data_IF_561844225803
#
_entry.id   IF_561844225803
#
_cell.length_a   1.000
_cell.length_b   1.000
_cell.length_c   1.000
_cell.angle_alpha   90.00
_cell.angle_beta   90.00
_cell.angle_gamma   90.00
#
_symmetry.space_group_name_H-M   'P 1'
#
loop_
_entity.id
_entity.type
_entity.pdbx_description
1 polymer ?
#
# COMPACT_ATOMS: atom_id res chain seq x y z
N UNK A 1 15.98 -43.34 -1.73
CA UNK A 1 16.39 -42.22 -2.49
C UNK A 1 15.19 -41.33 -2.13
N UNK A 2 15.08 -40.85 -1.07
CA UNK A 2 13.74 -39.55 -0.55
C UNK A 2 15.03 -38.65 -1.19
N UNK A 3 14.62 -37.49 -2.07
CA UNK A 3 15.01 -36.49 -2.29
C UNK A 3 14.40 -35.78 -1.55
N UNK A 4 15.11 -34.60 -0.49
CA UNK A 4 14.97 -34.27 0.55
C UNK A 4 13.55 -32.89 0.35
N UNK A 5 12.90 -33.21 0.80
CA UNK A 5 11.55 -32.39 0.55
C UNK A 5 11.68 -31.02 0.59
N UNK A 6 12.93 -30.56 1.15
CA UNK A 6 13.14 -29.12 1.28
C UNK A 6 13.87 -28.51 0.09
N UNK A 7 14.27 -28.99 -0.75
CA UNK A 7 14.80 -28.73 -2.01
C UNK A 7 13.20 -28.65 -3.34
N UNK A 8 12.26 -28.84 -2.44
CA UNK A 8 10.90 -28.99 -3.40
C UNK A 8 10.49 -27.64 -3.49
N UNK A 9 10.70 -26.40 -2.77
CA UNK A 9 9.99 -25.37 -2.32
C UNK A 9 10.52 -24.61 -2.18
N UNK A 10 11.92 -24.17 -3.76
CA UNK A 10 12.66 -22.47 -4.07
C UNK A 10 11.80 -22.12 -4.40
N UNK A 11 11.38 -20.56 -3.88
CA UNK A 11 11.16 -19.32 -4.43
C UNK A 11 11.49 -18.87 -5.58
N UNK A 12 11.43 -19.17 -6.93
CA UNK A 12 12.03 -18.08 -8.13
C UNK A 12 12.32 -16.63 -7.58
N UNK A 13 13.12 -16.18 -7.35
CA UNK A 13 13.42 -14.73 -7.95
C UNK A 13 12.98 -13.97 -8.75
N UNK A 14 11.66 -13.10 -8.27
CA UNK A 14 11.40 -11.77 -9.74
C UNK A 14 11.93 -11.05 -9.76
N UNK A 15 13.43 -10.47 -10.01
CA UNK A 15 13.45 -9.33 -9.82
C UNK A 15 13.06 -8.03 -10.28
N UNK A 16 11.86 -7.76 -11.11
CA UNK A 16 11.16 -7.26 -11.41
C UNK A 16 10.04 -6.58 -11.09
N UNK A 17 9.98 -7.74 -9.63
CA UNK A 17 9.04 -7.25 -8.69
C UNK A 17 9.64 -6.50 -7.25
N UNK A 18 10.14 -7.66 -7.32
CA UNK A 18 11.01 -7.45 -5.42
C UNK A 18 13.19 -7.56 -5.77
N UNK A 19 13.63 -6.96 -6.77
CA UNK A 19 14.81 -6.71 -6.85
C UNK A 19 15.20 -5.60 -6.29
N UNK A 20 16.51 -6.06 -5.96
CA UNK A 20 16.75 -5.16 -4.95
C UNK A 20 17.18 -3.18 -5.25
N UNK A 21 17.05 -3.02 -6.56
CA UNK A 21 17.04 -1.63 -7.04
C UNK A 21 15.51 -0.84 -6.79
N UNK A 22 14.48 -1.56 -6.78
CA UNK A 22 13.39 -1.53 -7.11
C UNK A 22 13.19 -0.75 -5.42
N UNK A 23 13.02 -2.11 -4.67
CA UNK A 23 13.42 -1.98 -3.04
C UNK A 23 14.19 -0.93 -2.45
N UNK A 24 15.32 -0.53 -3.08
CA UNK A 24 16.45 0.43 -1.96
C UNK A 24 15.77 1.75 -2.88
N UNK A 25 15.36 1.75 -4.32
CA UNK A 25 14.41 3.30 -4.87
C UNK A 25 13.64 3.60 -3.92
N UNK A 26 12.45 2.73 -3.53
CA UNK A 26 11.40 2.97 -3.18
C UNK A 26 11.28 3.39 -1.42
N UNK A 27 12.45 2.80 -0.74
CA UNK A 27 13.08 3.18 0.76
C UNK A 27 13.46 4.49 0.61
N UNK A 28 14.38 4.85 -0.34
CA UNK A 28 14.92 6.39 -0.39
C UNK A 28 13.78 7.19 -0.55
N UNK A 29 13.12 6.98 -1.47
CA UNK A 29 12.54 7.75 -1.68
C UNK A 29 10.97 7.91 -0.74
N UNK A 30 10.33 6.85 -0.16
CA UNK A 30 9.79 7.00 0.91
C UNK A 30 10.36 7.87 2.32
N UNK A 31 11.62 7.48 2.84
CA UNK A 31 12.37 8.25 4.09
C UNK A 31 12.19 9.86 3.40
N UNK A 32 13.00 9.89 2.08
CA UNK A 32 13.20 11.36 1.65
C UNK A 32 11.48 11.70 1.74
N UNK A 33 10.21 11.69 1.48
CA UNK A 33 9.70 11.97 1.25
C UNK A 33 8.94 12.50 2.82
N UNK A 34 9.59 12.13 4.16
CA UNK A 34 8.93 11.91 5.20
C UNK A 34 10.33 13.04 5.88
N UNK A 35 11.56 12.69 5.66
CA UNK A 35 12.52 14.28 5.63
C UNK A 35 12.38 15.41 4.97
N UNK A 36 11.88 15.41 4.08
CA UNK A 36 12.02 16.49 3.02
C UNK A 36 10.76 17.69 3.20
N UNK A 37 9.72 16.90 3.36
CA UNK A 37 8.59 17.41 3.93
C UNK A 37 8.66 18.54 5.30
N UNK A 38 9.81 17.68 6.36
CA UNK A 38 9.79 18.44 7.46
C UNK A 38 11.59 19.67 7.55
N UNK A 39 11.66 18.90 6.77
CA UNK A 39 13.33 20.22 6.56
C UNK A 39 12.97 21.25 5.88
N UNK A 40 12.53 21.06 4.31
CA UNK A 40 12.65 21.97 3.29
C UNK A 40 11.53 22.47 3.47
N UNK A 41 10.29 22.11 4.23
CA UNK A 41 9.05 22.76 4.06
C UNK A 41 8.36 22.91 3.15
N UNK A 42 8.96 22.45 1.93
CA UNK A 42 8.79 22.80 0.16
C UNK A 42 7.84 22.33 0.01
N UNK A 43 6.39 22.81 -0.31
CA UNK A 43 5.47 22.10 -0.77
C UNK A 43 5.53 21.51 -2.12
N UNK A 44 6.30 21.90 -3.09
CA UNK A 44 6.03 21.48 -4.33
C UNK A 44 7.61 20.10 -3.98
N UNK A 45 8.31 20.34 -3.57
CA UNK A 45 9.21 18.78 -3.42
C UNK A 45 8.90 18.10 -2.96
N UNK A 46 7.73 18.08 -1.60
CA UNK A 46 6.99 16.59 -1.00
C UNK A 46 5.79 16.55 -1.91
N UNK A 47 5.51 17.69 -2.46
CA UNK A 47 4.26 16.90 -3.90
C UNK A 47 4.82 16.36 -4.76
N UNK A 48 5.76 16.76 -5.51
CA UNK A 48 6.43 15.97 -6.50
C UNK A 48 7.14 14.63 -6.15
N UNK A 49 7.58 14.32 -4.77
CA UNK A 49 7.87 13.20 -4.48
C UNK A 49 6.69 11.91 -3.84
N UNK A 50 5.47 12.79 -3.13
CA UNK A 50 4.11 11.86 -3.10
C UNK A 50 3.72 11.40 -4.20
N UNK A 51 3.23 12.24 -5.22
CA UNK A 51 3.12 12.27 -7.04
C UNK A 51 3.91 10.97 -7.33
N UNK A 52 5.35 11.13 -7.36
CA UNK A 52 6.57 9.71 -7.82
C UNK A 52 6.16 8.43 -6.67
N UNK A 53 6.02 8.31 -5.69
CA UNK A 53 5.54 7.60 -5.17
C UNK A 53 4.22 6.98 -5.67
N UNK A 54 2.86 7.88 -5.64
CA UNK A 54 1.44 7.35 -6.25
C UNK A 54 1.41 6.36 -7.29
N UNK A 55 2.47 7.18 -8.00
CA UNK A 55 2.51 6.72 -9.78
C UNK A 55 3.07 5.43 -9.35
N UNK A 56 4.35 5.16 -9.05
CA UNK A 56 4.96 3.90 -8.30
C UNK A 56 4.58 2.68 -8.02
N UNK A 57 3.67 3.19 -6.93
CA UNK A 57 2.84 2.05 -6.17
C UNK A 57 1.90 1.90 -7.12
N UNK A 58 1.05 3.01 -7.75
CA UNK A 58 0.30 2.10 -9.04
C UNK A 58 0.35 1.43 -9.66
N UNK A 59 1.99 1.67 -10.31
CA UNK A 59 2.24 0.57 -11.53
C UNK A 59 2.74 -0.89 -11.03
N UNK A 60 3.39 -0.43 -9.44
CA UNK A 60 3.43 -2.27 -8.99
C UNK A 60 2.30 -2.43 -8.66
N UNK A 61 1.29 -2.09 -7.91
CA UNK A 61 -0.44 -2.57 -8.25
C UNK A 61 -0.84 -3.23 -9.60
N UNK A 62 -0.75 -2.27 -10.39
CA UNK A 62 -0.81 -2.81 -11.75
C UNK A 62 -0.49 -4.17 -12.30
N UNK A 63 0.67 -4.26 -12.47
CA UNK A 63 1.82 -5.06 -12.65
C UNK A 63 1.46 -6.34 -11.76
N UNK A 64 1.16 -6.65 -10.33
CA UNK A 64 0.93 -7.40 -9.79
C UNK A 64 -0.18 -8.07 -9.84
N UNK A 65 -1.14 -7.54 -10.28
CA UNK A 65 -2.78 -7.44 -10.72
C UNK A 65 -2.71 -8.47 -11.67
N UNK A 66 -1.62 -7.70 -12.71
CA UNK A 66 -1.43 -8.57 -14.00
C UNK A 66 -0.57 -10.05 -14.00
N UNK A 67 0.41 -9.66 -13.52
CA UNK A 67 1.17 -11.18 -13.17
C UNK A 67 0.19 -12.11 -12.27
N UNK A 68 -0.53 -11.32 -11.33
CA UNK A 68 -1.90 -13.03 -11.02
C UNK A 68 -2.30 -13.19 -11.78
N UNK A 69 -2.87 -12.50 -12.25
CA UNK A 69 -3.72 -13.17 -13.17
C UNK A 69 -3.64 -13.81 -14.48
N UNK A 70 -2.21 -14.03 -14.62
CA UNK A 70 -1.55 -14.98 -15.26
C UNK A 70 -1.35 -16.03 -14.94
N UNK A 71 -1.44 -16.53 -13.27
CA UNK A 71 -1.12 -17.43 -13.02
C UNK A 71 0.49 -17.20 -12.48
N UNK A 72 1.31 -16.41 -12.47
CA UNK A 72 2.42 -16.84 -12.73
C UNK A 72 2.90 -15.82 -11.43
N UNK A 73 2.57 -15.67 -9.91
CA UNK A 73 2.56 -15.10 -8.59
C UNK A 73 2.28 -15.82 -7.78
N UNK A 74 3.27 -15.90 -7.19
CA UNK A 74 3.59 -16.83 -6.10
C UNK A 74 2.90 -15.69 -4.22
N UNK A 75 2.60 -16.63 -3.60
CA UNK A 75 2.10 -15.97 -2.10
C UNK A 75 3.58 -15.18 -1.71
N UNK A 76 4.61 -15.39 -2.06
CA UNK A 76 5.97 -14.53 -1.16
C UNK A 76 6.15 -13.33 -1.85
N UNK A 77 6.05 -13.47 -3.31
CA UNK A 77 6.20 -11.84 -4.26
C UNK A 77 4.54 -10.84 -3.94
N UNK A 78 3.33 -11.84 -3.55
CA UNK A 78 2.67 -10.68 -3.04
C UNK A 78 2.72 -9.99 -1.91
N UNK A 79 3.16 -10.94 -0.74
CA UNK A 79 3.17 -10.58 0.70
C UNK A 79 4.44 -8.88 0.38
N UNK A 80 5.47 -9.44 -0.43
CA UNK A 80 6.66 -8.34 -0.51
C UNK A 80 6.12 -7.11 -1.29
N UNK A 81 5.10 -7.38 -1.97
CA UNK A 81 4.00 -6.10 -2.73
C UNK A 81 3.39 -5.25 -1.70
N UNK A 82 3.02 -6.58 -0.38
CA UNK A 82 1.64 -5.82 0.21
C UNK A 82 2.74 -4.88 1.19
N UNK A 83 3.83 -5.38 1.82
CA UNK A 83 4.98 -4.63 2.45
C UNK A 83 4.93 -3.11 1.30
N UNK A 84 5.57 -3.37 0.04
CA UNK A 84 6.29 -2.00 -0.79
C UNK A 84 4.68 -1.34 -0.83
N UNK A 85 3.78 -1.58 -1.05
CA UNK A 85 2.72 -0.86 -0.98
C UNK A 85 2.01 -0.29 0.53
N UNK A 86 2.35 -0.80 1.13
CA UNK A 86 2.40 -0.07 2.35
C UNK A 86 3.39 1.19 2.64
N UNK A 87 4.62 0.65 2.38
CA UNK A 87 5.96 2.04 2.54
C UNK A 87 5.35 3.22 1.67
N UNK A 88 5.14 2.68 0.56
CA UNK A 88 4.52 3.98 -0.88
C UNK A 88 3.86 4.74 -0.78
N UNK A 89 2.41 3.94 -0.40
CA UNK A 89 0.92 4.15 -0.28
C UNK A 89 0.66 4.26 -1.92
N UNK A 90 -0.52 3.80 -1.47
CA UNK A 90 -1.87 4.07 -2.52
C UNK A 90 -1.90 5.70 -2.83
N UNK A 91 -0.59 6.48 -2.90
CA UNK A 91 -1.44 8.16 -3.05
C UNK A 91 -1.38 8.28 -4.67
N UNK A 92 -2.67 7.54 -4.82
CA UNK A 92 -3.00 8.13 -6.50
C UNK A 92 -3.78 9.44 -6.73
N UNK A 93 -3.13 10.00 -5.90
CA UNK A 93 -4.03 11.60 -5.74
C UNK A 93 -2.81 12.77 -6.37
N UNK A 94 -3.00 13.55 -7.63
CA UNK A 94 -2.71 14.03 -8.10
C UNK A 94 -2.73 15.21 -7.34
N UNK A 95 -1.28 15.86 -6.74
CA UNK A 95 -0.94 17.09 -5.92
C UNK A 95 -0.16 17.37 -6.97
N UNK A 96 -0.95 18.10 -7.36
CA UNK A 96 -0.43 19.99 -8.18
C UNK A 96 -0.97 20.64 -8.11
N UNK A 97 -0.65 22.61 -8.39
CA UNK A 97 -1.38 23.33 -8.89
C UNK A 97 -1.59 23.65 -10.16
N UNK A 98 -2.81 22.84 -10.19
CA UNK A 98 -3.32 22.78 -11.98
C UNK A 98 -4.99 23.44 -11.39
N UNK A 99 -5.49 24.36 -12.62
CA UNK A 99 -6.72 24.99 -12.25
C UNK A 99 -7.96 23.64 -12.22
N UNK A 100 -8.11 23.17 -11.62
CA UNK A 100 -8.96 22.04 -11.30
C UNK A 100 -10.70 22.19 -11.42
N UNK A 101 -10.87 22.13 -12.89
CA UNK A 101 -12.41 22.18 -12.78
C UNK A 101 -12.88 21.16 -12.16
N UNK A 102 -14.30 21.57 -12.36
CA UNK A 102 -15.26 20.05 -11.07
C UNK A 102 -14.81 19.11 -11.65
N UNK A 103 -15.16 18.97 -13.02
CA UNK A 103 -14.99 17.43 -14.31
C UNK A 103 -13.43 16.61 -13.56
N UNK A 104 -12.23 17.65 -13.04
CA UNK A 104 -11.31 17.06 -13.63
C UNK A 104 -11.17 16.01 -12.32
N UNK A 105 -11.81 17.22 -10.94
CA UNK A 105 -11.80 16.57 -9.27
C UNK A 105 -12.38 15.48 -9.25
N UNK A 106 -13.65 15.13 -9.84
CA UNK A 106 -14.99 14.37 -10.21
C UNK A 106 -13.99 12.89 -11.07
N UNK A 107 -13.21 13.05 -11.56
CA UNK A 107 -12.67 11.66 -12.30
C UNK A 107 -11.39 11.42 -11.72
N UNK A 108 -10.21 12.49 -10.75
CA UNK A 108 -9.44 11.93 -10.25
C UNK A 108 -9.63 10.70 -8.74
N UNK A 109 -10.70 11.99 -8.28
CA UNK A 109 -11.43 11.26 -6.66
C UNK A 109 -12.45 9.85 -7.39
N UNK A 110 -12.53 9.40 -8.38
CA UNK A 110 -13.45 8.47 -8.33
C UNK A 110 -12.03 7.35 -9.31
N UNK A 111 -11.10 7.57 -9.76
CA UNK A 111 -9.66 6.78 -10.26
C UNK A 111 -9.07 7.21 -9.01
N UNK A 112 -8.89 7.78 -7.78
CA UNK A 112 -8.22 7.38 -6.72
C UNK A 112 -9.15 6.26 -5.81
N UNK A 113 -10.70 6.49 -5.88
CA UNK A 113 -11.43 5.12 -5.38
C UNK A 113 -11.49 3.93 -5.43
N UNK A 114 -11.59 4.00 -6.76
CA UNK A 114 -11.37 2.76 -7.76
C UNK A 114 -9.81 2.00 -7.03
N UNK A 115 -8.60 2.78 -7.70
CA UNK A 115 -7.43 1.78 -7.09
C UNK A 115 -7.34 2.28 -5.94
N UNK A 116 -7.91 2.51 -4.66
CA UNK A 116 -8.16 2.08 -3.26
C UNK A 116 -8.60 0.48 -3.21
N UNK A 117 -9.89 1.00 -2.94
CA UNK A 117 -10.82 -0.25 -3.50
C UNK A 117 -10.43 -1.57 -4.06
N UNK A 118 -9.57 -1.70 -5.51
CA UNK A 118 -9.62 -2.04 -6.30
C UNK A 118 -8.04 -2.74 -5.34
N UNK A 119 -7.41 -2.23 -4.72
CA UNK A 119 -5.93 -3.16 -4.02
C UNK A 119 -6.92 -4.00 -2.52
N UNK A 120 -7.32 -2.90 -1.71
CA UNK A 120 -8.06 -3.65 -0.94
C UNK A 120 -8.76 -5.09 -0.97
N UNK A 121 -9.09 -5.02 -1.94
CA UNK A 121 -9.99 -5.98 -2.29
C UNK A 121 -9.16 -7.47 -2.88
N UNK A 122 -8.11 -6.89 -3.54
CA UNK A 122 -6.91 -7.71 -4.11
C UNK A 122 -6.14 -8.03 -2.93
N UNK A 123 -5.57 -7.03 -1.62
CA UNK A 123 -5.50 -7.78 -0.60
C UNK A 123 -6.09 -8.34 0.17
N UNK A 124 -7.69 -8.56 0.32
CA UNK A 124 -8.49 -9.24 0.87
C UNK A 124 -7.89 -10.86 0.37
N UNK A 125 -7.98 -10.70 -1.02
CA UNK A 125 -8.26 -12.06 -1.86
C UNK A 125 -6.68 -12.86 -1.97
N UNK A 126 -5.62 -12.11 -1.76
CA UNK A 126 -4.23 -12.65 -1.57
C UNK A 126 -4.30 -12.97 -0.13
N UNK A 127 -4.57 -12.63 1.21
CA UNK A 127 -5.24 -12.99 2.36
C UNK A 127 -5.91 -14.63 2.65
N UNK A 128 -6.95 -13.90 2.09
CA UNK A 128 -8.05 -15.06 2.39
C UNK A 128 -7.46 -16.36 1.65
N UNK A 129 -7.25 -16.25 0.36
CA UNK A 129 -6.72 -17.42 -0.62
C UNK A 129 -5.30 -18.11 -0.11
N UNK A 130 -4.69 -17.41 0.96
CA UNK A 130 -3.33 -17.73 1.51
C UNK A 130 -2.85 -19.12 0.94
N UNK A 131 -3.50 -20.17 1.45
CA UNK A 131 -3.13 -21.47 1.34
C UNK A 131 -2.91 -21.77 0.03
N UNK A 132 -4.01 -21.46 -0.82
CA UNK A 132 -4.03 -21.92 -2.43
C UNK A 132 -3.59 -20.82 -3.52
N UNK A 133 -2.87 -19.63 -2.75
CA UNK A 133 -2.57 -18.32 -3.68
C UNK A 133 -1.45 -19.14 -4.61
N UNK A 134 -1.50 -18.46 -5.87
CA UNK A 134 -0.36 -18.70 -7.03
C UNK A 134 -0.41 -19.91 -7.29
N UNK A 135 0.89 -20.50 -8.49
CA UNK A 135 1.32 -21.70 -9.40
C UNK A 135 1.20 -22.39 -8.43
N UNK A 136 2.24 -21.76 -7.41
CA UNK A 136 2.72 -23.29 -6.57
C UNK A 136 2.64 -23.08 -5.33
N UNK A 137 0.93 -23.95 -5.12
CA UNK A 137 0.14 -23.18 -4.12
C UNK A 137 0.78 -24.76 -2.67
N UNK A 138 1.38 -25.39 -3.60
CA UNK A 138 1.96 -26.59 -2.68
C UNK A 138 3.36 -25.99 -1.40
N UNK A 139 3.61 -25.25 -2.28
CA UNK A 139 5.03 -24.42 -1.57
C UNK A 139 4.26 -23.49 -0.71
N UNK A 140 3.40 -23.27 -0.30
CA UNK A 140 3.04 -21.85 0.49
C UNK A 140 3.10 -21.94 1.76
N UNK A 141 3.11 -23.08 2.35
CA UNK A 141 3.10 -23.61 4.21
C UNK A 141 4.85 -23.35 4.15
N UNK A 142 5.42 -23.22 3.05
CA UNK A 142 7.19 -23.06 3.94
C UNK A 142 7.32 -21.28 3.82
N UNK A 143 6.19 -20.65 3.40
CA UNK A 143 6.52 -19.20 2.95
C UNK A 143 6.32 -18.34 4.42
N UNK A 144 7.44 -18.10 4.90
CA UNK A 144 7.68 -16.92 6.31
C UNK A 144 7.18 -15.71 5.71
N UNK A 145 6.47 -15.49 6.78
CA UNK A 145 5.39 -14.18 6.87
C UNK A 145 6.40 -13.48 8.64
N UNK A 146 7.32 -12.41 8.59
CA UNK A 146 7.59 -11.35 9.70
C UNK A 146 6.89 -10.78 10.20
N UNK A 147 6.43 -10.89 11.58
CA UNK A 147 5.74 -9.97 11.66
C UNK A 147 6.66 -9.55 13.47
N UNK A 148 6.76 -8.15 13.72
CA UNK A 148 7.36 -7.61 15.16
C UNK A 148 8.95 -8.70 15.33
N UNK A 149 9.71 -9.07 13.62
CA UNK A 149 10.65 -9.99 13.82
C UNK A 149 10.46 -11.12 14.18
N UNK A 150 9.01 -11.57 14.43
CA UNK A 150 8.80 -13.07 14.54
C UNK A 150 8.18 -13.83 13.52
N UNK A 151 8.48 -14.90 13.40
CA UNK A 151 8.29 -16.15 12.02
C UNK A 151 6.89 -16.51 12.37
N UNK A 152 6.13 -16.02 11.83
CA UNK A 152 4.75 -16.92 11.39
C UNK A 152 4.21 -17.08 9.88
N UNK A 153 4.12 -18.91 9.96
CA UNK A 153 3.76 -18.79 8.81
C UNK A 153 2.90 -18.44 7.74
N UNK A 154 3.24 -18.04 6.81
CA UNK A 154 1.81 -16.96 6.13
C UNK A 154 0.19 -17.71 5.63
N UNK A 155 0.40 -19.04 5.67
CA UNK A 155 -0.71 -19.62 5.83
C UNK A 155 -1.66 -20.03 7.12
N UNK A 156 -0.81 -19.59 8.50
CA UNK A 156 -1.60 -19.37 9.56
C UNK A 156 -2.83 -19.00 9.42
N UNK A 157 -3.85 -19.64 10.09
CA UNK A 157 -4.97 -19.06 10.06
C UNK A 157 -5.45 -18.20 10.74
N UNK A 158 -4.64 -17.76 11.93
CA UNK A 158 -4.62 -16.58 12.77
C UNK A 158 -4.38 -15.39 11.92
N UNK A 159 -3.06 -15.52 11.32
CA UNK A 159 -2.51 -14.17 10.93
C UNK A 159 -3.57 -13.82 9.85
N UNK A 160 -3.88 -14.71 9.25
CA UNK A 160 -5.02 -14.79 7.94
C UNK A 160 -6.03 -13.60 7.64
N UNK A 161 -6.74 -14.59 9.50
CA UNK A 161 -8.09 -13.67 9.66
C UNK A 161 -7.85 -12.58 10.03
N UNK A 162 -6.78 -12.17 10.75
CA UNK A 162 -6.27 -10.64 11.17
C UNK A 162 -5.82 -9.84 10.39
N UNK A 163 -5.39 -10.67 9.12
CA UNK A 163 -5.26 -9.21 7.93
C UNK A 163 -6.88 -8.98 6.82
N UNK A 164 -7.13 -10.10 7.00
CA UNK A 164 -8.54 -10.36 5.91
C UNK A 164 -9.92 -9.04 7.00
N UNK A 165 -9.75 -9.82 8.13
CA UNK A 165 -10.44 -8.60 9.11
C UNK A 165 -10.00 -7.04 9.00
N UNK A 166 -8.96 -6.76 9.17
CA UNK A 166 -8.44 -5.34 9.41
C UNK A 166 -8.56 -4.42 8.12
N UNK A 167 -8.31 -5.23 7.25
CA UNK A 167 -8.01 -4.60 5.51
C UNK A 167 -9.70 -4.63 5.01
N UNK A 168 -11.19 -5.60 5.75
CA UNK A 168 -12.11 -5.41 5.38
C UNK A 168 -13.00 -4.09 5.99
N UNK A 169 -12.05 -4.34 7.34
CA UNK A 169 -12.61 -2.66 8.08
C UNK A 169 -12.52 -1.61 7.60
N UNK A 170 -11.31 -1.51 6.91
CA UNK A 170 -10.78 -0.62 6.08
C UNK A 170 -11.67 -0.34 4.86
N UNK A 171 -11.88 -1.48 4.24
CA UNK A 171 -12.48 -1.41 3.20
C UNK A 171 -14.52 -0.91 3.37
N UNK A 172 -14.76 -1.48 4.23
CA UNK A 172 -15.89 -1.02 5.13
C UNK A 172 -16.17 0.59 5.60
N UNK A 173 -14.81 0.93 5.90
CA UNK A 173 -14.88 2.39 6.28
C UNK A 173 -14.62 3.17 5.30
N UNK A 174 -14.07 2.87 4.48
CA UNK A 174 -13.63 3.41 3.09
C UNK A 174 -15.46 3.42 2.39
N UNK A 175 -16.15 2.36 2.14
CA UNK A 175 -17.43 2.70 1.95
C UNK A 175 -18.50 3.67 2.84
N UNK A 176 -18.17 3.61 3.91
CA UNK A 176 -19.12 4.12 4.45
C UNK A 176 -18.89 5.94 4.21
N UNK A 177 -17.61 6.22 4.52
CA UNK A 177 -16.82 7.91 3.86
C UNK A 177 -17.27 7.76 2.51
N UNK A 178 -17.69 7.21 1.93
CA UNK A 178 -17.46 7.36 0.29
C UNK A 178 -19.75 7.58 0.47
N UNK A 179 -20.24 6.64 0.74
CA UNK A 179 -21.73 6.86 1.00
C UNK A 179 -22.15 8.96 1.90
N UNK A 180 -21.77 8.87 2.59
CA UNK A 180 -21.59 10.09 3.81
C UNK A 180 -21.31 11.15 3.12
N UNK A 181 -19.87 10.80 1.78
CA UNK A 181 -19.63 12.08 0.83
C UNK A 181 -21.10 12.27 0.01
N UNK A 182 -21.74 11.20 -0.66
CA UNK A 182 -22.17 10.91 -1.62
C UNK A 182 -23.86 11.83 -1.01
N UNK A 183 -24.44 11.30 0.31
CA UNK A 183 -25.50 11.70 1.09
C UNK A 183 -25.27 13.67 1.42
N UNK A 184 -24.08 14.05 1.49
CA UNK A 184 -24.05 15.17 1.36
C UNK A 184 -24.16 15.93 0.10
N UNK A 185 -23.61 15.31 -0.71
CA UNK A 185 -23.38 15.58 -2.31
C UNK A 185 -24.92 15.91 -2.52
N UNK A 186 -25.91 14.93 -2.71
CA UNK A 186 -27.15 14.85 -2.58
C UNK A 186 -27.91 15.81 -2.04
N UNK A 187 -27.75 16.16 -0.69
CA UNK A 187 -28.10 17.01 0.34
C UNK A 187 -28.25 18.17 -0.30
N UNK A 188 -27.01 18.99 -0.85
CA UNK A 188 -26.57 20.11 -1.25
C UNK A 188 -26.93 20.02 -2.87
N UNK A 189 -26.99 19.16 -3.93
CA UNK A 189 -27.87 19.65 -4.89
C UNK A 189 -29.42 19.77 -5.49
N UNK A 190 -30.03 19.65 -3.90
CA UNK A 190 -31.71 19.65 -3.59
C UNK A 190 -31.48 20.85 -2.92
N UNK A 191 -30.59 21.89 -2.66
CA UNK A 191 -31.18 23.09 -1.84
C UNK A 191 -31.03 23.23 -0.30
N UNK A 192 -31.32 22.08 -0.07
CA UNK A 192 -31.42 21.84 1.57
C UNK A 192 -30.12 23.02 2.00
N UNK A 193 -30.79 24.13 2.53
CA UNK A 193 -29.64 25.49 3.02
C UNK A 193 -29.00 24.82 4.30
N UNK A 194 -27.80 24.29 3.90
CA UNK A 194 -26.52 23.48 4.61
C UNK A 194 -25.67 24.39 5.44
N UNK A 195 -26.08 25.57 5.42
CA UNK A 195 -25.55 26.42 6.47
C UNK A 195 -25.37 26.68 7.90
N UNK A 196 -26.03 25.75 8.32
CA UNK A 196 -26.41 25.80 9.41
C UNK A 196 -25.21 24.18 9.97
N UNK A 197 -24.91 23.38 9.48
CA UNK A 197 -24.03 22.26 9.74
C UNK A 197 -22.64 22.27 9.81
N UNK A 198 -22.14 23.20 8.41
CA UNK A 198 -20.83 22.86 8.62
C UNK A 198 -20.19 24.39 8.51
N UNK A 199 -20.93 25.41 9.47
CA UNK A 199 -20.82 26.54 9.76
C UNK A 199 -19.48 26.90 10.56
N UNK A 200 -18.57 26.54 9.95
CA UNK A 200 -17.08 26.27 10.58
C UNK A 200 -16.40 27.30 9.52
N UNK A 201 -16.01 28.49 9.83
CA UNK A 201 -15.19 29.14 8.72
C UNK A 201 -14.62 28.51 8.05
N UNK A 202 -13.82 28.64 6.97
CA UNK A 202 -12.48 28.22 6.37
C UNK A 202 -12.17 29.72 6.09
N UNK A 203 -12.47 30.71 5.73
CA UNK A 203 -12.04 32.30 5.53
C UNK A 203 -10.59 32.49 6.48
N UNK A 204 -9.51 31.93 6.60
CA UNK A 204 -8.37 32.62 7.63
C UNK A 204 -7.53 32.08 6.79
N UNK A 205 -6.27 32.85 6.36
CA UNK A 205 -5.17 31.93 5.86
C UNK A 205 -4.29 31.56 7.42
N UNK A 206 -4.90 30.21 7.90
CA UNK A 206 -4.14 29.06 8.97
C UNK A 206 -2.66 29.19 7.60
N UNK A 207 -1.79 29.76 8.60
CA UNK A 207 -0.33 29.36 8.75
C UNK A 207 -0.29 27.99 8.33
N UNK A 208 0.54 26.88 7.90
CA UNK A 208 0.31 25.87 8.26
C UNK A 208 1.24 25.53 9.32
N UNK A 209 0.21 25.17 10.00
CA UNK A 209 0.72 24.73 11.63
C UNK A 209 1.73 23.73 11.36
N UNK A 210 2.94 23.94 11.50
CA UNK A 210 4.02 23.06 11.35
C UNK A 210 3.74 21.35 11.69
N UNK A 211 4.15 20.38 10.93
CA UNK A 211 3.93 19.32 11.29
C UNK A 211 4.38 18.73 12.74
N UNK A 212 3.82 18.15 13.97
CA UNK A 212 4.55 17.94 15.17
C UNK A 212 5.24 16.84 14.92
N UNK A 213 6.79 17.60 15.84
CA UNK A 213 7.85 16.30 15.55
C UNK A 213 7.40 14.82 15.94
N UNK A 214 6.12 14.51 16.97
CA UNK A 214 5.59 12.89 17.05
C UNK A 214 5.15 12.82 15.94
N UNK A 215 4.64 13.74 14.85
CA UNK A 215 4.23 12.98 13.53
C UNK A 215 4.93 12.70 12.38
N UNK A 216 6.09 13.38 12.57
CA UNK A 216 7.67 12.94 11.85
C UNK A 216 8.01 11.38 12.43
N UNK A 217 8.12 11.62 13.96
CA UNK A 217 8.70 10.55 14.41
C UNK A 217 8.07 8.86 14.48
N UNK A 218 6.98 9.51 14.33
CA UNK A 218 5.91 8.35 14.11
C UNK A 218 5.88 7.31 12.57
N UNK A 219 5.69 8.51 11.55
CA UNK A 219 5.62 7.89 9.94
C UNK A 219 7.52 7.53 9.96
N UNK A 220 8.46 7.85 9.93
CA UNK A 220 9.35 7.75 9.85
C UNK A 220 9.36 5.97 10.33
N UNK A 221 9.37 6.23 11.98
CA UNK A 221 8.82 4.62 12.30
C UNK A 221 8.60 3.66 11.91
N UNK A 222 7.33 4.00 11.62
CA UNK A 222 6.28 3.14 10.54
C UNK A 222 6.83 2.56 9.43
N UNK A 223 7.43 3.59 8.26
CA UNK A 223 8.02 3.34 7.49
C UNK A 223 9.39 2.59 8.00
N UNK A 224 10.41 2.55 8.58
CA UNK A 224 11.66 1.92 8.81
C UNK A 224 11.12 0.76 9.72
N UNK A 225 10.10 0.44 10.35
CA UNK A 225 9.80 -0.61 10.39
C UNK A 225 9.32 -1.60 9.52
N UNK A 226 8.09 -1.19 8.31
CA UNK A 226 8.17 -2.11 6.91
C UNK A 226 9.19 -2.35 6.33
N UNK A 227 9.80 -1.71 6.13
CA UNK A 227 11.80 -1.74 5.25
C UNK A 227 12.23 -3.24 5.81
N UNK A 228 12.14 -2.90 7.63
CA UNK A 228 13.33 -4.10 8.40
C UNK A 228 12.62 -5.18 8.27
N UNK A 229 10.93 -5.11 8.21
CA UNK A 229 9.59 -6.32 8.11
C UNK A 229 10.01 -7.08 6.75
N UNK A 230 10.23 -6.30 5.78
CA UNK A 230 10.36 -6.53 4.89
C UNK A 230 11.77 -7.21 3.56
N UNK A 231 12.67 -6.82 4.55
CA UNK A 231 13.97 -7.41 4.12
C UNK A 231 14.30 -8.80 5.10
N UNK A 232 13.55 -8.36 6.43
CA UNK A 232 13.75 -9.76 7.46
C UNK A 232 12.66 -11.04 6.49
N UNK A 233 11.58 -10.70 5.91
CA UNK A 233 11.04 -11.54 4.72
C UNK A 233 11.60 -11.75 3.83
N UNK A 234 12.41 -11.39 3.19
CA UNK A 234 13.36 -11.73 1.89
C UNK A 234 14.30 -12.64 2.80
N UNK A 235 15.30 -12.34 3.99
CA UNK A 235 16.45 -13.07 4.02
C UNK A 235 15.90 -14.52 4.83
N UNK A 236 14.75 -14.62 5.43
CA UNK A 236 13.83 -15.36 6.18
C UNK A 236 13.47 -16.70 5.38
N UNK A 237 13.19 -16.74 3.82
CA UNK A 237 12.65 -17.83 2.79
C UNK A 237 13.38 -17.89 2.34
N UNK A 238 13.52 -19.34 1.49
CA UNK A 238 14.47 -19.72 0.54
C UNK A 238 14.41 -19.38 -0.60
N UNK A 239 14.98 -18.50 -1.45
CA UNK A 239 15.32 -17.67 -2.44
C UNK A 239 16.34 -18.56 -2.82
N UNK A 240 15.65 -18.65 -4.21
CA UNK A 240 16.39 -19.54 -5.34
C UNK A 240 17.89 -18.51 -5.71
N UNK A 241 19.02 -18.85 -6.82
CA UNK A 241 19.78 -17.60 -7.07
C UNK A 241 19.44 -17.05 -8.16
N UNK A 242 19.51 -15.98 -8.07
CA UNK A 242 19.26 -14.61 -8.61
C UNK A 242 18.69 -13.29 -7.81
N UNK A 243 18.53 -13.36 -6.91
CA UNK A 243 18.11 -11.93 -6.08
C UNK A 243 18.98 -11.25 -5.28
N UNK A 244 19.83 -11.95 -5.48
CA UNK A 244 21.49 -11.05 -4.35
C UNK A 244 22.92 -10.75 -5.67
N UNK A 245 22.09 -10.49 -7.06
CA UNK A 245 22.85 -10.32 -7.78
C UNK A 245 22.15 -8.62 -8.48
#
# INVERSE_FOLDING_TARGET
MAANATEACLIDPNPDVVGVGIRVSLYVLALANHLCAYTFHSAELTTAIESSLGVTGLAIFLTTVIITARGEFDLFHALCVFHLLGIVGLAARPVGRYPAGVVRRVVFSAFYVLVSVGTLVYLIYVFATAPTFGGSAECNGSVVYVFFGVDIQATSPVLRWLFVGALGILLFALGCALLLVACVSIDVLFGRDFRGFFGGGQDGGEAKKRPAVYQLVSYLAGTIYLLVMLELMVRRNPLGPGLDE
#
